data_IF_325217194948
#
_entry.id   IF_325217194948
#
_cell.length_a   1.000
_cell.length_b   1.000
_cell.length_c   1.000
_cell.angle_alpha   90.00
_cell.angle_beta   90.00
_cell.angle_gamma   90.00
#
_symmetry.space_group_name_H-M   'P 1'
#
loop_
_entity.id
_entity.type
_entity.pdbx_description
1 polymer ?
#
# COMPACT_ATOMS: atom_id res chain seq x y z
N UNK A 1 -38.46 -2.25 -24.35
CA UNK A 1 -38.33 -0.80 -23.45
C UNK A 1 -37.04 -1.15 -22.42
N UNK A 2 -35.79 -2.09 -22.61
CA UNK A 2 -35.37 -3.01 -21.57
C UNK A 2 -33.65 -2.63 -21.55
N UNK A 3 -33.61 -2.43 -22.83
CA UNK A 3 -32.34 -1.85 -23.27
C UNK A 3 -31.73 -0.80 -22.33
N UNK A 4 -32.05 0.18 -21.88
CA UNK A 4 -31.92 1.54 -21.39
C UNK A 4 -31.42 1.50 -19.65
N UNK A 5 -31.76 0.11 -18.99
CA UNK A 5 -31.52 -0.25 -17.20
C UNK A 5 -29.92 -0.78 -17.07
N UNK A 6 -29.58 -2.05 -18.13
CA UNK A 6 -28.07 -2.48 -17.92
C UNK A 6 -26.84 -1.23 -18.71
N UNK A 7 -27.33 -0.10 -19.39
CA UNK A 7 -26.65 0.39 -19.13
C UNK A 7 -26.23 1.62 -18.26
N UNK A 8 -26.77 1.95 -17.34
CA UNK A 8 -27.72 2.62 -16.07
C UNK A 8 -26.54 2.00 -15.05
N UNK A 9 -26.92 0.95 -15.03
CA UNK A 9 -26.67 0.19 -13.60
C UNK A 9 -24.66 -0.32 -14.01
N UNK A 10 -24.36 -0.47 -15.69
CA UNK A 10 -23.12 -0.89 -15.56
C UNK A 10 -22.28 0.50 -15.08
N UNK A 11 -22.97 1.58 -16.06
CA UNK A 11 -22.04 3.17 -15.18
C UNK A 11 -22.05 3.01 -13.99
N UNK A 12 -22.98 3.46 -12.74
CA UNK A 12 -23.20 3.19 -11.69
C UNK A 12 -21.39 2.56 -10.87
N UNK A 13 -21.32 1.22 -11.33
CA UNK A 13 -20.82 -0.01 -11.02
C UNK A 13 -19.43 0.47 -11.61
N UNK A 14 -19.38 1.52 -12.63
CA UNK A 14 -17.85 2.05 -13.24
C UNK A 14 -17.83 2.94 -12.52
N UNK A 15 -18.14 4.14 -11.90
CA UNK A 15 -18.15 5.33 -11.12
C UNK A 15 -17.97 4.84 -9.52
N UNK A 16 -18.38 3.81 -9.52
CA UNK A 16 -18.26 3.33 -8.01
C UNK A 16 -16.99 2.40 -7.92
N UNK A 17 -16.35 1.94 -8.88
CA UNK A 17 -14.89 1.21 -9.31
C UNK A 17 -13.73 2.15 -9.56
N UNK A 18 -14.17 3.46 -10.41
CA UNK A 18 -13.36 4.15 -10.71
C UNK A 18 -12.79 5.33 -8.58
N UNK A 19 -13.83 5.61 -7.69
CA UNK A 19 -13.90 5.95 -6.65
C UNK A 19 -13.02 5.14 -6.12
N UNK A 20 -13.47 4.15 -6.31
CA UNK A 20 -12.67 2.89 -5.23
C UNK A 20 -11.31 2.19 -5.54
N UNK A 21 -10.77 2.73 -7.06
CA UNK A 21 -9.33 2.65 -7.39
C UNK A 21 -8.94 3.76 -7.04
N UNK A 22 -9.27 5.13 -6.98
CA UNK A 22 -8.24 5.89 -6.50
C UNK A 22 -7.76 6.09 -5.21
N UNK A 23 -8.92 5.96 -3.99
CA UNK A 23 -8.77 5.82 -2.42
C UNK A 23 -7.31 4.27 -2.28
N UNK A 24 -8.06 2.91 -2.93
CA UNK A 24 -7.02 2.07 -2.65
C UNK A 24 -5.62 2.69 -3.54
N UNK A 25 -5.93 2.69 -4.87
CA UNK A 25 -4.48 3.28 -5.34
C UNK A 25 -3.74 3.82 -4.80
N UNK A 26 -4.00 4.64 -3.65
CA UNK A 26 -2.76 5.66 -2.59
C UNK A 26 -2.24 4.34 -1.78
N UNK A 27 -3.28 3.81 -1.23
CA UNK A 27 -2.68 3.35 -0.22
C UNK A 27 -1.65 2.15 -0.54
N UNK A 28 -2.01 1.50 -2.02
CA UNK A 28 -1.57 0.50 -2.52
C UNK A 28 0.38 0.78 -3.13
N UNK A 29 -0.09 1.94 -3.90
CA UNK A 29 0.97 3.13 -3.82
C UNK A 29 1.82 2.98 -2.31
N UNK A 30 1.44 3.52 -1.98
CA UNK A 30 2.05 3.95 -0.55
C UNK A 30 3.07 2.25 0.07
N UNK A 31 2.11 1.23 0.38
CA UNK A 31 2.37 0.19 0.90
C UNK A 31 3.81 -0.44 -0.52
N UNK A 32 3.71 -0.22 -2.07
CA UNK A 32 4.38 -0.46 -2.74
C UNK A 32 5.57 0.39 -2.80
N UNK A 33 5.71 1.51 -2.21
CA UNK A 33 6.80 2.78 -2.50
C UNK A 33 7.65 2.06 -1.21
N UNK A 34 7.07 2.08 -0.04
CA UNK A 34 7.38 1.74 1.50
C UNK A 34 8.15 0.08 1.15
N UNK A 35 7.63 -0.59 0.22
CA UNK A 35 8.39 -2.16 0.04
C UNK A 35 9.84 -1.98 -0.68
N UNK A 36 9.90 -1.27 -1.83
CA UNK A 36 10.77 -0.86 -2.71
C UNK A 36 11.68 0.05 -1.86
N UNK A 37 11.62 0.65 -0.74
CA UNK A 37 12.65 1.43 -0.34
C UNK A 37 12.96 0.11 0.74
N UNK A 38 12.33 -0.40 1.27
CA UNK A 38 12.90 -1.47 2.26
C UNK A 38 13.84 -2.68 1.58
N UNK A 39 13.42 -2.31 0.22
CA UNK A 39 14.90 -3.60 -0.25
C UNK A 39 15.91 -2.71 -0.96
N UNK A 40 15.58 -1.45 -1.72
CA UNK A 40 16.99 -0.31 -1.63
C UNK A 40 17.71 -0.25 -0.15
N UNK A 41 17.18 0.06 0.71
CA UNK A 41 17.73 -0.35 2.57
C UNK A 41 18.44 -1.55 2.83
N UNK A 42 18.03 -2.73 2.42
CA UNK A 42 18.54 -3.87 2.34
C UNK A 42 19.77 -3.86 1.72
N UNK A 43 19.68 -2.98 0.26
CA UNK A 43 20.65 -3.43 -1.05
C UNK A 43 21.66 -2.16 -0.39
N UNK A 44 21.54 -1.08 0.76
CA UNK A 44 22.52 -0.29 0.80
C UNK A 44 23.23 -0.71 2.39
N UNK A 45 22.34 -1.22 3.23
CA UNK A 45 22.69 -2.48 4.52
C UNK A 45 24.38 -3.60 3.98
N UNK A 46 23.70 -4.16 3.49
CA UNK A 46 24.64 -5.25 2.53
C UNK A 46 26.10 -5.16 2.81
N UNK A 47 26.93 -3.98 2.49
CA UNK A 47 28.51 -3.70 2.51
C UNK A 47 28.31 -3.16 4.10
N UNK A 48 27.84 -2.63 4.93
CA UNK A 48 27.63 -2.24 6.59
C UNK A 48 27.68 -3.30 7.22
N UNK A 49 26.91 -4.27 7.10
CA UNK A 49 26.91 -5.50 8.29
C UNK A 49 27.20 -6.34 7.38
N UNK A 50 28.02 -7.37 8.28
CA UNK A 50 28.63 -8.17 8.50
C UNK A 50 27.78 -9.73 8.66
N UNK A 51 26.42 -9.45 9.47
CA UNK A 51 25.93 -10.53 9.18
C UNK A 51 24.76 -10.64 8.43
N UNK A 52 24.64 -11.56 7.53
CA UNK A 52 23.62 -11.75 6.45
C UNK A 52 22.12 -11.97 7.64
N UNK A 53 22.51 -12.50 8.43
CA UNK A 53 20.49 -12.40 9.47
C UNK A 53 20.42 -10.73 9.73
N UNK A 54 21.18 -9.88 10.15
CA UNK A 54 20.81 -8.36 10.13
C UNK A 54 20.34 -8.02 9.08
N UNK A 55 21.23 -8.55 7.76
CA UNK A 55 21.04 -7.63 6.56
C UNK A 55 19.32 -8.27 5.68
N UNK A 56 18.50 -8.73 6.21
CA UNK A 56 17.21 -9.28 6.11
C UNK A 56 16.59 -9.04 7.16
N UNK A 57 17.15 -9.50 8.37
CA UNK A 57 15.96 -8.91 9.46
C UNK A 57 15.73 -7.14 9.62
N UNK A 58 16.68 -6.03 9.24
CA UNK A 58 16.63 -5.00 9.43
C UNK A 58 15.25 -4.71 8.07
N UNK A 59 15.63 -4.64 7.32
CA UNK A 59 14.45 -4.39 5.87
C UNK A 59 13.27 -4.92 6.23
N UNK A 60 12.87 -6.33 6.27
CA UNK A 60 11.71 -6.78 6.94
C UNK A 60 11.53 -6.17 8.46
N UNK A 61 11.73 -5.78 9.23
CA UNK A 61 11.36 -5.11 10.41
C UNK A 61 10.83 -3.45 9.98
N UNK A 62 12.10 -3.02 9.41
CA UNK A 62 11.48 -1.53 8.93
C UNK A 62 10.23 -1.50 8.11
N UNK A 63 10.07 -2.43 6.99
CA UNK A 63 8.91 -2.35 6.26
C UNK A 63 7.34 -2.50 7.25
N UNK A 64 7.55 -3.89 8.21
CA UNK A 64 6.58 -4.39 8.84
C UNK A 64 6.31 -2.98 10.13
N UNK A 65 7.13 -2.32 10.67
CA UNK A 65 7.17 -1.16 11.53
C UNK A 65 6.39 0.22 10.54
N UNK A 66 6.95 0.39 9.67
CA UNK A 66 6.01 1.53 8.99
C UNK A 66 5.17 1.01 8.37
N UNK A 67 4.64 -0.32 8.15
CA UNK A 67 2.95 -0.39 7.62
C UNK A 67 2.23 -0.37 8.75
N UNK A 68 2.61 -1.02 9.87
CA UNK A 68 1.97 -1.08 11.13
C UNK A 68 1.47 0.60 11.91
N UNK A 69 2.71 1.79 11.27
CA UNK A 69 1.90 2.61 11.59
C UNK A 69 1.67 3.58 10.73
N UNK A 70 1.55 3.03 9.19
CA UNK A 70 0.44 3.68 8.51
C UNK A 70 -0.79 3.10 9.25
N UNK A 71 -0.90 2.27 9.01
CA UNK A 71 -2.42 1.80 9.82
C UNK A 71 -2.51 2.25 11.12
N UNK A 72 -1.86 2.28 12.04
CA UNK A 72 -2.37 2.94 13.39
C UNK A 72 -2.84 4.64 12.88
N UNK A 73 -1.85 5.29 12.07
CA UNK A 73 -2.47 6.63 12.07
C UNK A 73 -3.58 6.80 10.56
N UNK A 74 -4.00 5.63 9.85
CA UNK A 74 -5.30 5.64 9.09
C UNK A 74 -6.31 5.43 10.29
N UNK A 75 -6.37 4.41 11.69
CA UNK A 75 -7.52 3.73 12.35
C UNK A 75 -7.57 5.47 13.17
N UNK A 76 -6.70 6.40 13.10
CA UNK A 76 -6.70 7.39 13.90
C UNK A 76 -7.31 8.53 13.47
N UNK A 77 -6.81 8.72 12.37
CA UNK A 77 -7.78 9.58 11.30
C UNK A 77 -9.09 9.28 10.92
N UNK A 78 -9.33 8.35 10.97
CA UNK A 78 -10.71 7.35 10.64
C UNK A 78 -11.86 7.47 12.04
N UNK A 79 -11.13 7.84 12.98
CA UNK A 79 -11.73 8.65 14.67
C UNK A 79 -12.34 9.68 14.82
N UNK A 80 -11.46 10.89 14.04
CA UNK A 80 -11.47 11.91 13.88
C UNK A 80 -12.57 12.61 13.15
#
# INVERSE_FOLDING_TARGET
METNNKKAILKEHRELAEEVLDIYSLRVFIILDLFLFSILFGILLHPLLSSLWLNFLLPLLFFTTFTALLQIIDIFQNKS
#
